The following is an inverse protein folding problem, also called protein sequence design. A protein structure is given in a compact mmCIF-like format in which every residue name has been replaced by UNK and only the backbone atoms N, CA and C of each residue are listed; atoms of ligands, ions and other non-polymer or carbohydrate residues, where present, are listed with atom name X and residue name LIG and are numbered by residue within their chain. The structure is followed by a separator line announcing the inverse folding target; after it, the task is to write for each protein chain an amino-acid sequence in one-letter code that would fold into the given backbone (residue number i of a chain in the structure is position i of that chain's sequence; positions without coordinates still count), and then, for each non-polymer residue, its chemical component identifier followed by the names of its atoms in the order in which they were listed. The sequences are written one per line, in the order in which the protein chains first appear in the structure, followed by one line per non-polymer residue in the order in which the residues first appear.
data_IF_731978243844
#
_entry.id   IF_731978243844
#
_cell.length_a   1.000
_cell.length_b   1.000
_cell.length_c   1.000
_cell.angle_alpha   90.00
_cell.angle_beta   90.00
_cell.angle_gamma   90.00
#
_symmetry.space_group_name_H-M   'P 1'
#
loop_
_entity.id
_entity.type
_entity.pdbx_description
1 polymer ?
#
# COMPACT_ATOMS: atom_id res chain seq x y z
N UNK A 1 2.63 -17.32 14.33
CA UNK A 1 1.65 -17.05 13.66
C UNK A 1 1.85 -16.82 11.91
N UNK A 2 1.26 -17.70 11.15
CA UNK A 2 1.06 -17.92 10.32
C UNK A 2 0.23 -17.50 8.91
N UNK A 3 0.93 -16.35 8.00
CA UNK A 3 0.71 -15.86 7.23
C UNK A 3 -0.98 -16.69 6.63
N UNK A 4 -1.84 -17.09 7.24
CA UNK A 4 -2.66 -17.51 6.14
C UNK A 4 -4.27 -16.34 5.95
N UNK A 5 -4.07 -16.04 4.88
CA UNK A 5 -4.88 -15.54 4.00
C UNK A 5 -5.58 -16.49 3.27
N UNK A 6 -7.01 -16.98 3.21
CA UNK A 6 -7.43 -17.96 1.75
C UNK A 6 -6.55 -18.09 0.49
N UNK A 7 -5.92 -18.43 -0.09
CA UNK A 7 -5.59 -18.53 -1.21
C UNK A 7 -4.17 -18.33 -1.37
N UNK A 8 -3.24 -18.51 -1.86
CA UNK A 8 -2.33 -18.34 -2.93
C UNK A 8 -1.34 -17.34 -2.59
N UNK A 9 0.01 -17.57 -2.54
CA UNK A 9 1.29 -16.88 -1.99
C UNK A 9 0.91 -15.50 -1.25
N UNK A 10 1.85 -15.40 0.16
CA UNK A 10 1.90 -14.54 0.87
C UNK A 10 2.90 -13.03 -0.09
N UNK A 11 2.42 -12.43 -0.66
CA UNK A 11 3.55 -11.23 -0.82
C UNK A 11 4.95 -11.18 -0.94
N UNK A 12 5.42 -11.00 -1.45
CA UNK A 12 7.09 -10.66 -1.17
C UNK A 12 7.25 -9.67 -0.32
N UNK A 13 6.51 -8.63 -0.38
CA UNK A 13 6.18 -7.51 0.69
C UNK A 13 6.35 -8.18 2.03
N UNK A 14 4.64 -9.32 2.15
CA UNK A 14 4.21 -9.83 3.44
C UNK A 14 6.12 -10.63 3.95
N UNK A 15 6.52 -11.58 3.11
CA UNK A 15 7.87 -12.03 3.61
C UNK A 15 8.95 -11.03 4.00
N UNK A 16 8.91 -10.16 3.07
CA UNK A 16 10.12 -9.14 3.70
C UNK A 16 9.65 -8.80 4.93
N UNK A 17 8.69 -8.17 5.02
CA UNK A 17 8.32 -7.61 6.77
C UNK A 17 8.79 -8.39 8.00
N UNK A 18 8.28 -9.54 7.54
CA UNK A 18 7.95 -10.67 8.45
C UNK A 18 10.18 -11.26 9.17
N UNK A 19 10.44 -11.03 7.72
CA UNK A 19 12.22 -10.96 7.78
C UNK A 19 12.60 -10.33 8.88
N UNK A 20 12.04 -8.73 8.61
CA UNK A 20 12.65 -7.47 8.95
C UNK A 20 12.07 -7.27 10.23
N UNK A 21 11.27 -7.82 10.59
CA UNK A 21 10.25 -8.21 12.40
C UNK A 21 9.52 -6.71 11.93
N UNK A 22 9.48 -6.31 11.41
CA UNK A 22 8.24 -5.17 11.19
C UNK A 22 7.14 -4.90 12.58
N UNK A 23 6.30 -3.74 12.62
CA UNK A 23 5.62 -4.06 13.75
C UNK A 23 4.37 -4.93 12.81
N UNK A 24 3.38 -5.52 13.81
CA UNK A 24 2.40 -6.30 13.51
C UNK A 24 1.18 -5.36 12.55
N UNK A 25 0.96 -4.20 12.91
CA UNK A 25 -0.23 -3.41 12.44
C UNK A 25 0.38 -3.37 10.94
N UNK A 26 1.72 -3.55 10.82
CA UNK A 26 1.92 -3.07 9.48
C UNK A 26 2.03 -4.45 8.39
N UNK A 27 2.30 -5.77 9.38
CA UNK A 27 2.17 -6.84 8.52
C UNK A 27 1.17 -6.91 7.91
N UNK A 28 -0.43 -6.57 9.05
CA UNK A 28 -1.40 -6.58 8.56
C UNK A 28 -2.15 -6.22 7.15
N UNK A 29 -1.72 -4.45 7.52
CA UNK A 29 -1.94 -3.45 6.12
C UNK A 29 -1.32 -4.45 4.98
N UNK A 30 -0.10 -5.11 4.35
CA UNK A 30 0.82 -5.60 3.64
C UNK A 30 0.26 -7.15 3.19
N UNK A 31 -0.37 -7.78 4.16
CA UNK A 31 -0.68 -9.32 4.45
C UNK A 31 -2.63 -9.35 3.73
N UNK A 32 -3.32 -8.43 3.48
CA UNK A 32 -4.73 -8.12 3.11
C UNK A 32 -4.18 -7.71 1.72
N UNK A 33 -4.72 -8.95 0.63
CA UNK A 33 -4.64 -8.12 -0.55
C UNK A 33 -5.45 -6.93 -0.70
N UNK A 34 -6.54 -6.95 -0.07
CA UNK A 34 -7.49 -5.05 -1.31
C UNK A 34 -6.71 -4.41 -0.22
N UNK A 35 -6.09 -4.48 0.77
CA UNK A 35 -5.12 -3.11 1.11
C UNK A 35 -4.06 -3.00 0.13
N UNK A 36 -3.54 -3.92 -1.06
CA UNK A 36 -2.23 -3.19 -2.12
C UNK A 36 -3.16 -2.57 -2.83
N UNK A 37 -2.38 -1.92 -3.73
CA UNK A 37 -2.42 -0.59 -5.08
C UNK A 37 -3.06 -1.92 -5.99
N UNK A 38 -4.23 -1.17 -6.74
CA UNK A 38 -4.64 -1.77 -8.10
C UNK A 38 -3.96 -1.91 -9.05
N UNK A 39 -2.84 -2.54 -9.65
CA UNK A 39 -2.03 -2.31 -10.59
C UNK A 39 -2.42 -3.00 -12.04
N UNK A 40 -2.80 -2.20 -13.06
CA UNK A 40 -3.23 -2.31 -14.26
C UNK A 40 -2.32 -2.65 -15.28
N UNK A 41 -1.88 -3.37 -16.21
CA UNK A 41 -1.03 -3.31 -17.57
C UNK A 41 -2.15 -2.58 -18.36
N UNK A 42 -1.00 -1.31 -18.83
CA UNK A 42 -1.29 -0.37 -20.18
C UNK A 42 -0.08 -0.77 -21.57
N UNK A 43 -1.15 -1.50 -22.23
CA UNK A 43 -0.39 -2.36 -23.46
C UNK A 43 0.07 -0.58 -24.50
N UNK A 44 -0.29 0.28 -24.27
CA UNK A 44 -0.26 1.67 -25.00
C UNK A 44 1.60 2.12 -24.67
N UNK A 45 1.85 2.23 -23.16
CA UNK A 45 3.10 2.77 -22.51
C UNK A 45 4.00 1.48 -22.19
N UNK A 46 3.08 0.20 -22.11
CA UNK A 46 4.40 -0.93 -21.98
C UNK A 46 4.83 -1.22 -20.13
N UNK A 47 3.69 -0.05 -19.52
CA UNK A 47 3.89 -0.31 -18.32
C UNK A 47 3.00 -0.45 -17.06
N UNK A 48 2.79 -1.04 -16.15
CA UNK A 48 1.80 -1.04 -15.06
C UNK A 48 1.45 0.16 -14.63
N UNK A 49 0.08 0.61 -14.58
CA UNK A 49 -0.29 2.30 -13.94
C UNK A 49 -0.66 1.53 -12.08
N UNK A 50 -0.31 2.33 -11.86
CA UNK A 50 -0.84 1.85 -10.40
C UNK A 50 -2.30 3.22 -9.74
N UNK A 51 -3.40 2.37 -9.92
CA UNK A 51 -4.70 2.88 -9.41
C UNK A 51 -4.72 2.86 -7.94
N UNK A 52 -5.07 4.43 -7.46
CA UNK A 52 -5.52 4.20 -6.56
C UNK A 52 -6.69 3.60 -5.83
N UNK A 53 -6.78 3.03 -4.81
CA UNK A 53 -8.47 2.72 -4.13
C UNK A 53 -9.06 4.23 -3.80
N UNK A 54 -10.31 4.44 -3.20
CA UNK A 54 -10.68 5.49 -3.33
C UNK A 54 -10.71 4.95 -1.90
N UNK A 55 -10.48 4.78 -1.00
CA UNK A 55 -10.72 4.59 0.54
C UNK A 55 -9.31 4.51 1.08
N UNK A 56 -8.52 4.50 0.23
CA UNK A 56 -6.96 5.12 0.60
C UNK A 56 -6.33 5.94 1.14
N UNK A 57 -6.15 6.08 2.45
CA UNK A 57 -5.22 7.17 2.84
C UNK A 57 -3.89 8.11 1.96
N UNK A 58 -3.91 9.08 1.82
CA UNK A 58 -2.16 9.56 1.70
C UNK A 58 -0.96 9.25 2.46
N UNK A 59 -1.49 8.92 3.84
CA UNK A 59 -0.31 8.60 4.78
C UNK A 59 -0.09 7.11 3.96
N UNK A 60 -1.40 5.87 3.64
CA UNK A 60 -1.34 4.57 3.58
C UNK A 60 -0.34 4.97 2.27
N UNK A 61 -0.63 6.02 1.08
CA UNK A 61 0.05 5.82 -0.40
C UNK A 61 1.31 6.33 0.08
N UNK A 62 2.09 7.23 0.59
CA UNK A 62 3.07 7.81 1.52
C UNK A 62 3.69 6.38 2.00
N UNK A 63 3.17 5.70 2.17
CA UNK A 63 4.31 4.12 3.41
C UNK A 63 4.69 3.36 2.30
N UNK A 64 3.54 3.01 1.54
CA UNK A 64 3.62 2.16 0.11
C UNK A 64 4.83 2.59 -0.49
N UNK A 65 5.00 3.92 -1.02
CA UNK A 65 5.69 4.34 -1.45
C UNK A 65 7.32 4.05 -1.00
N UNK A 66 7.55 4.49 0.41
CA UNK A 66 8.97 4.47 1.00
C UNK A 66 9.10 2.68 1.49
N UNK A 67 8.29 1.71 1.49
CA UNK A 67 8.56 0.36 1.23
C UNK A 67 8.78 0.03 0.76
N UNK A 68 8.57 -0.15 -0.84
CA UNK A 68 8.96 0.11 -2.17
C UNK A 68 10.41 0.66 -2.42
N UNK A 69 10.49 1.45 -2.19
CA UNK A 69 11.98 1.59 -1.73
C UNK A 69 13.17 0.90 -1.12
N UNK A 70 12.37 0.64 -0.01
CA UNK A 70 13.12 -0.09 0.82
C UNK A 70 13.75 -1.30 0.59
N UNK A 71 12.45 -1.86 0.06
CA UNK A 71 12.53 -3.56 -0.61
C UNK A 71 13.69 -3.45 -1.99
N UNK A 72 13.67 -2.15 -2.69
CA UNK A 72 14.68 -2.10 -3.83
C UNK A 72 15.83 -1.73 -3.51
N UNK A 73 16.32 -1.23 -2.21
CA UNK A 73 17.52 -1.15 -1.47
C UNK A 73 17.67 -2.59 -0.81
N UNK A 74 17.00 -3.32 -0.45
CA UNK A 74 17.59 -4.61 0.06
C UNK A 74 17.58 -5.26 -0.96
N UNK A 75 17.24 -5.56 -2.10
CA UNK A 75 17.20 -6.28 -3.30
C UNK A 75 18.55 -6.24 -4.04
N UNK A 76 18.93 -4.69 -4.05
CA UNK A 76 20.35 -4.21 -4.18
C UNK A 76 21.53 -4.53 -3.24
N UNK A 77 21.06 -4.50 -2.55
CA UNK A 77 22.24 -5.01 -1.03
C UNK A 77 22.23 -6.67 -1.01
N UNK A 78 21.32 -7.33 -1.73
CA UNK A 78 21.48 -8.97 -1.99
C UNK A 78 22.17 -9.41 -3.34
N UNK A 79 22.39 -8.20 -4.36
CA UNK A 79 23.19 -8.71 -5.30
C UNK A 79 21.94 -9.01 -6.43
N UNK A 80 20.70 -9.17 -6.21
CA UNK A 80 19.38 -9.14 -7.07
C UNK A 80 19.47 -8.33 -7.74
N UNK A 81 19.27 -8.78 -8.78
CA UNK A 81 18.65 -7.50 -10.06
C UNK A 81 17.47 -7.37 -10.00
N UNK A 82 16.76 -5.69 -9.54
CA UNK A 82 15.21 -5.93 -8.76
C UNK A 82 14.28 -6.44 -9.88
N UNK A 83 13.72 -7.77 -9.90
CA UNK A 83 12.53 -7.66 -10.99
C UNK A 83 11.39 -7.19 -10.67
N UNK A 84 11.43 -6.01 -10.28
CA UNK A 84 10.05 -4.95 -10.11
C UNK A 84 9.89 -4.71 -11.36
N UNK A 85 8.88 -4.86 -11.11
CA UNK A 85 7.94 -4.57 -12.44
C UNK A 85 7.94 -3.37 -12.80
N UNK A 86 8.44 -2.27 -13.70
CA UNK A 86 7.78 -0.46 -13.75
C UNK A 86 6.83 -0.08 -13.80
N UNK A 87 6.37 -0.57 -12.69
CA UNK A 87 5.32 0.56 -12.33
C UNK A 87 5.51 2.08 -12.30
N UNK A 88 4.87 2.67 -13.29
CA UNK A 88 4.30 4.11 -12.77
C UNK A 88 3.57 4.54 -12.44
N UNK A 89 3.61 5.25 -11.23
CA UNK A 89 1.82 6.39 -10.89
C UNK A 89 2.05 7.52 -11.67
N UNK A 90 0.49 7.78 -12.09
CA UNK A 90 0.20 8.90 -13.11
C UNK A 90 0.46 10.22 -12.13
N UNK A 91 0.37 11.57 -13.21
CA UNK A 91 0.70 12.49 -12.36
C UNK A 91 -1.04 12.54 -12.03
N UNK A 92 -1.58 12.66 -12.40
CA UNK A 92 -3.00 13.04 -12.22
C UNK A 92 -3.18 11.27 -11.63
N UNK A 93 -3.72 11.15 -10.11
CA UNK A 93 -3.77 10.02 -9.44
C UNK A 93 -5.47 9.72 -10.17
N UNK A 94 -5.10 8.11 -10.97
CA UNK A 94 -6.22 7.47 -11.03
C UNK A 94 -7.04 6.67 -10.36
N UNK A 95 -8.03 6.86 -10.07
CA UNK A 95 -9.06 6.13 -8.85
C UNK A 95 -9.24 4.85 -9.60
N UNK A 96 -9.14 3.69 -8.66
CA UNK A 96 -9.38 2.15 -8.97
C UNK A 96 -11.34 2.20 -8.86
N UNK A 97 -11.72 1.25 -9.44
CA UNK A 97 -13.15 1.06 -9.47
C UNK A 97 -13.07 -0.11 -8.70
N UNK A 98 -12.18 -0.76 -8.10
CA UNK A 98 -11.89 -1.68 -6.86
C UNK A 98 -13.21 -1.46 -5.70
N UNK A 99 -13.45 -2.26 -5.92
CA UNK A 99 -15.46 -1.99 -4.63
C UNK A 99 -14.62 -2.92 -3.07
N UNK A 100 -14.09 -3.81 -3.32
CA UNK A 100 -13.55 -4.28 -2.00
C UNK A 100 -12.69 -3.44 -0.87
N UNK A 101 -13.17 -3.78 0.00
CA UNK A 101 -12.49 -2.96 0.81
C UNK A 101 -11.55 -4.02 1.84
N UNK A 102 -10.59 -3.77 2.27
CA UNK A 102 -9.83 -4.48 3.37
C UNK A 102 -10.52 -4.59 4.57
N UNK A 103 -9.80 -5.48 5.64
CA UNK A 103 -11.06 -5.33 6.91
C UNK A 103 -9.78 -5.90 8.03
N UNK A 104 -10.46 -5.40 9.01
CA UNK A 104 -9.37 -5.19 10.11
C UNK A 104 -8.43 -4.49 9.80
N UNK A 105 -7.97 -3.42 9.65
CA UNK A 105 -6.80 -3.26 9.39
C UNK A 105 -6.89 -1.89 9.96
N UNK A 106 -5.53 -0.80 10.60
CA UNK A 106 -5.72 0.45 11.27
C UNK A 106 -6.67 1.62 10.63
N UNK A 107 -6.79 2.29 11.17
CA UNK A 107 -8.27 3.06 10.98
C UNK A 107 -7.78 4.71 9.99
N UNK A 108 -6.10 4.58 9.99
CA UNK A 108 -5.62 5.93 9.45
C UNK A 108 -5.20 5.15 8.11
N UNK A 109 -5.22 3.51 7.76
CA UNK A 109 -5.49 3.69 6.10
C UNK A 109 -6.33 4.31 5.50
N UNK A 110 -7.70 4.20 5.90
CA UNK A 110 -9.16 4.92 5.41
C UNK A 110 -8.82 6.33 5.06
N UNK A 111 -9.07 7.02 4.14
CA UNK A 111 -9.51 8.36 4.00
C UNK A 111 -10.59 8.98 4.68
N UNK A 112 -10.24 9.91 5.92
CA UNK A 112 -11.23 10.42 6.64
C UNK A 112 -12.99 11.01 5.98
N UNK A 113 -12.89 11.28 4.71
CA UNK A 113 -14.60 11.62 4.08
C UNK A 113 -14.70 10.17 3.61
N UNK A 114 -13.71 9.47 2.99
CA UNK A 114 -14.56 8.05 2.82
C UNK A 114 -15.11 7.09 3.98
N UNK A 115 -14.01 6.56 4.87
CA UNK A 115 -14.27 6.39 5.96
C UNK A 115 -15.83 6.83 6.99
N UNK A 116 -15.95 8.37 7.18
CA UNK A 116 -17.12 8.73 8.03
C UNK A 116 -18.21 8.96 7.09
N UNK A 117 -18.80 8.87 5.78
CA UNK A 117 -19.84 8.29 4.83
C UNK A 117 -20.20 7.20 5.17
N UNK A 118 -19.39 6.07 5.84
CA UNK A 118 -19.78 4.53 5.87
C UNK A 118 -20.79 4.57 7.21
N UNK A 119 -21.86 3.54 6.67
CA UNK A 119 -22.43 3.06 8.39
C UNK A 119 -21.40 2.71 9.32
N UNK A 120 -22.25 2.63 10.89
CA UNK A 120 -21.54 1.94 11.60
C UNK A 120 -21.04 0.50 11.75
N UNK A 121 -21.93 -0.45 10.77
CA UNK A 121 -21.46 -1.66 10.61
C UNK A 121 -20.71 -1.69 9.89
N UNK A 122 -20.20 -0.99 8.61
CA UNK A 122 -18.89 -1.32 8.04
C UNK A 122 -17.86 -0.98 8.15
N UNK A 123 -18.01 0.19 9.13
CA UNK A 123 -16.68 0.89 9.95
C UNK A 123 -16.54 -0.10 10.65
N UNK A 124 -17.22 -0.77 11.56
CA UNK A 124 -16.60 -1.86 12.18
C UNK A 124 -15.90 -3.10 11.74
N UNK A 125 -16.52 -3.47 10.46
CA UNK A 125 -15.61 -4.65 9.54
C UNK A 125 -14.92 -3.98 9.23
N UNK A 126 -14.63 -2.68 8.45
CA UNK A 126 -13.10 -1.95 7.65
C UNK A 126 -12.19 -2.05 8.69
N UNK A 127 -12.35 -1.40 9.92
CA UNK A 127 -11.55 -1.18 10.85
C UNK A 127 -11.57 -1.75 12.33
N UNK A 128 -10.56 -2.17 12.83
CA UNK A 128 -10.60 -2.51 14.31
C UNK A 128 -10.07 -0.98 15.23
N UNK A 129 -11.11 -0.23 15.21
CA UNK A 129 -11.02 1.11 15.87
C UNK A 129 -10.11 1.79 16.62
N UNK A 130 -9.21 1.00 17.31
CA UNK A 130 -8.32 1.26 18.36
C UNK A 130 -6.95 1.64 17.78
N UNK A 131 -6.77 0.78 16.48
CA UNK A 131 -5.54 0.74 16.10
C UNK A 131 -5.14 2.11 14.86
N UNK A 132 -3.74 2.55 15.09
CA UNK A 132 -3.34 3.45 14.29
C UNK A 132 -2.11 3.34 13.80
N UNK A 133 -1.51 3.29 12.44
CA UNK A 133 -0.68 2.74 12.27
C UNK A 133 0.14 3.48 11.75
N UNK A 134 0.00 4.71 10.80
CA UNK A 134 0.99 5.67 10.43
C UNK A 134 0.81 7.12 10.78
N UNK A 135 2.06 7.45 10.99
CA UNK A 135 2.39 9.04 10.99
C UNK A 135 2.30 10.08 10.07
N UNK A 136 1.77 11.10 10.77
CA UNK A 136 1.11 11.88 9.79
C UNK A 136 1.86 12.31 8.41
N UNK A 137 1.60 12.30 7.41
CA UNK A 137 2.84 12.98 6.23
C UNK A 137 3.57 14.06 6.51
N UNK A 138 2.59 15.25 7.06
CA UNK A 138 2.96 16.42 7.24
C UNK A 138 4.53 16.96 8.27
N UNK A 139 4.11 15.77 8.86
CA UNK A 139 5.50 15.93 9.73
C UNK A 139 6.75 15.04 9.66
N UNK A 140 6.34 14.26 8.57
CA UNK A 140 7.75 13.88 7.72
C UNK A 140 8.47 14.57 6.74
N UNK A 141 9.43 14.59 6.90
CA UNK A 141 10.70 15.53 5.57
C UNK A 141 11.00 15.12 4.51
N UNK A 142 10.79 15.57 3.41
CA UNK A 142 10.74 15.04 1.89
C UNK A 142 11.63 14.29 1.49
N UNK A 143 11.43 13.60 1.43
CA UNK A 143 12.12 12.68 0.70
C UNK A 143 13.14 12.93 -0.32
N UNK A 144 14.18 13.87 -0.42
CA UNK A 144 14.85 13.76 -1.57
C UNK A 144 15.74 13.17 -2.77
N UNK A 145 15.45 11.66 -2.45
CA UNK A 145 15.62 10.74 -3.42
C UNK A 145 14.19 10.43 -4.48
N UNK A 146 12.66 11.02 -3.85
CA UNK A 146 11.77 10.66 -5.10
C UNK A 146 11.61 12.05 -5.71
N UNK A 147 12.46 11.60 -6.48
CA UNK A 147 12.33 12.43 -8.15
C UNK A 147 10.76 12.40 -8.55
N UNK A 148 10.28 13.22 -8.75
CA UNK A 148 8.81 13.29 -8.97
C UNK A 148 8.50 12.79 -10.31
N UNK A 149 9.13 11.74 -11.06
CA UNK A 149 9.06 11.10 -12.54
C UNK A 149 7.61 10.49 -12.65
N UNK A 150 6.80 11.45 -12.55
CA UNK A 150 5.19 11.60 -12.65
C UNK A 150 5.25 11.54 -14.49
N UNK A 151 4.32 10.75 -14.90
CA UNK A 151 4.04 10.87 -16.33
C UNK A 151 2.76 11.56 -16.73
N UNK A 152 2.89 12.09 -17.57
CA UNK A 152 1.22 13.16 -18.41
C UNK A 152 0.66 12.07 -18.94
#
# INVERSE_FOLDING_TARGET
MECKGRGEESSTACKTMIAHKYPKRYQLIVSDFNANSDDEYNTKTGLYIIKKPPYQSENATAFFKRLDIKMAEVDRMMGHIPNQQVCRRPKKPIISDFEKTPKNIPIDFYQTEWFNEKNNSEKLLASELSEVAFVPVKTLPPDKRLGDLSFD
#
